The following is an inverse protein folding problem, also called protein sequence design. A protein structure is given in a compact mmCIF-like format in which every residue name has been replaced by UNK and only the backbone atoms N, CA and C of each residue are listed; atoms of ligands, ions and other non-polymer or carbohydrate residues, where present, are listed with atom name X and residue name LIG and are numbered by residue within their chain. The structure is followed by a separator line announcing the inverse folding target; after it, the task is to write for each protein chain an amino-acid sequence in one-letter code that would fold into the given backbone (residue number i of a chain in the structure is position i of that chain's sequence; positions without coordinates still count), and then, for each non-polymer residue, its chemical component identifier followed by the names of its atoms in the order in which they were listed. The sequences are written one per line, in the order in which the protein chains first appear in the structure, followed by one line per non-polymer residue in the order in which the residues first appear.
data_IF_094962298839
#
_entry.id   IF_094962298839
#
_cell.length_a   1.000
_cell.length_b   1.000
_cell.length_c   1.000
_cell.angle_alpha   90.00
_cell.angle_beta   90.00
_cell.angle_gamma   90.00
#
_symmetry.space_group_name_H-M   'P 1'
#
loop_
_entity.id
_entity.type
_entity.pdbx_description
1 polymer ?
#
# COMPACT_ATOMS: atom_id res chain seq x y z
N UNK A 1 -19.47 -24.60 3.61
CA UNK A 1 -19.46 -23.20 2.57
C UNK A 1 -17.55 -23.21 2.90
N UNK A 2 -16.86 -23.13 1.38
CA UNK A 2 -14.86 -23.29 1.52
C UNK A 2 -14.82 -21.58 2.27
N UNK A 3 -13.95 -21.94 3.38
CA UNK A 3 -13.10 -20.97 3.93
C UNK A 3 -12.46 -19.67 3.09
N UNK A 4 -12.32 -20.14 2.24
CA UNK A 4 -11.60 -19.11 1.06
C UNK A 4 -12.37 -18.44 0.46
N UNK A 5 -13.26 -19.57 0.13
CA UNK A 5 -14.81 -18.37 -0.74
C UNK A 5 -15.64 -17.32 0.48
N UNK A 6 -15.85 -17.56 1.58
CA UNK A 6 -16.18 -16.75 2.48
C UNK A 6 -15.29 -15.51 3.26
N UNK A 7 -14.05 -16.01 2.95
CA UNK A 7 -13.15 -14.86 3.86
C UNK A 7 -13.11 -14.14 2.65
N UNK A 8 -12.84 -14.86 1.19
CA UNK A 8 -12.41 -14.27 -0.17
C UNK A 8 -13.61 -12.43 -0.21
N UNK A 9 -14.91 -12.86 -0.37
CA UNK A 9 -16.58 -12.33 -0.26
C UNK A 9 -15.99 -11.16 0.57
N UNK A 10 -15.60 -11.82 2.07
CA UNK A 10 -15.95 -10.76 3.38
C UNK A 10 -14.44 -9.63 3.25
N UNK A 11 -13.57 -9.83 2.40
CA UNK A 11 -12.78 -8.91 2.38
C UNK A 11 -12.86 -8.18 1.10
N UNK A 12 -13.51 -8.68 0.27
CA UNK A 12 -13.92 -8.06 -1.01
C UNK A 12 -14.91 -6.69 -0.42
N UNK A 13 -15.72 -7.31 -0.03
CA UNK A 13 -16.97 -6.05 1.23
C UNK A 13 -16.18 -4.81 1.45
N UNK A 14 -15.12 -5.61 2.11
CA UNK A 14 -14.35 -4.64 3.25
C UNK A 14 -13.63 -3.49 2.36
N UNK A 15 -13.08 -4.10 1.49
CA UNK A 15 -12.31 -3.79 0.34
C UNK A 15 -13.46 -2.49 -0.66
N UNK A 16 -14.36 -2.86 -1.16
CA UNK A 16 -15.67 -2.11 -1.60
C UNK A 16 -15.89 -0.85 -0.57
N UNK A 17 -15.86 -1.30 0.20
CA UNK A 17 -16.71 -0.17 1.46
C UNK A 17 -15.28 0.70 1.72
N UNK A 18 -14.34 0.60 1.82
CA UNK A 18 -12.91 1.22 1.56
C UNK A 18 -12.85 2.24 0.34
N UNK A 19 -12.22 1.78 -0.68
CA UNK A 19 -12.97 2.30 -1.74
C UNK A 19 -14.08 3.27 -1.95
N UNK A 20 -15.39 3.22 -1.48
CA UNK A 20 -16.62 4.05 -1.87
C UNK A 20 -16.46 5.02 -0.62
N UNK A 21 -15.64 5.19 0.60
CA UNK A 21 -14.96 5.82 1.58
C UNK A 21 -16.58 5.43 2.47
N UNK A 22 -16.79 4.35 2.57
CA UNK A 22 -17.85 3.94 3.81
C UNK A 22 -17.25 2.74 4.71
N UNK A 23 -18.27 2.71 5.81
CA UNK A 23 -17.92 1.92 6.79
C UNK A 23 -18.42 0.66 6.51
N UNK A 24 -17.21 -0.73 6.32
CA UNK A 24 -17.82 -1.67 6.11
C UNK A 24 -18.62 -2.36 7.25
N UNK A 25 -19.81 -3.52 6.77
CA UNK A 25 -20.32 -4.27 7.92
C UNK A 25 -19.35 -5.08 8.51
N UNK A 26 -19.59 -5.20 9.51
CA UNK A 26 -18.99 -6.84 10.69
C UNK A 26 -19.64 -7.99 10.02
N UNK A 27 -18.70 -9.06 9.92
CA UNK A 27 -18.63 -10.74 9.75
C UNK A 27 -20.32 -11.04 9.75
N UNK A 28 -21.03 -11.33 9.11
CA UNK A 28 -22.23 -11.94 9.67
C UNK A 28 -22.20 -13.60 9.82
N UNK A 29 -20.93 -13.98 9.84
CA UNK A 29 -20.13 -15.41 10.25
C UNK A 29 -19.35 -15.44 11.44
N UNK A 30 -19.35 -16.79 11.73
CA UNK A 30 -18.29 -16.99 12.94
C UNK A 30 -17.29 -16.85 11.95
N UNK A 31 -15.86 -15.90 12.77
CA UNK A 31 -15.15 -15.84 11.78
C UNK A 31 -13.85 -16.20 12.59
N UNK A 32 -12.58 -16.84 12.08
CA UNK A 32 -11.23 -16.99 12.94
C UNK A 32 -10.66 -15.56 12.44
N UNK A 33 -10.64 -14.77 13.33
CA UNK A 33 -9.27 -13.54 13.34
C UNK A 33 -7.82 -13.55 12.83
N UNK A 34 -7.61 -15.18 13.37
CA UNK A 34 -5.90 -15.15 13.05
C UNK A 34 -5.74 -15.86 11.76
N UNK A 35 -6.96 -16.49 11.20
CA UNK A 35 -6.59 -17.20 9.73
C UNK A 35 -7.23 -15.99 8.69
N UNK A 36 -7.87 -15.51 9.39
CA UNK A 36 -8.67 -14.24 8.02
C UNK A 36 -6.76 -13.33 8.48
N UNK A 37 -6.65 -12.91 9.50
CA UNK A 37 -5.47 -11.89 9.05
C UNK A 37 -4.18 -12.50 8.13
N UNK A 38 -3.98 -14.10 8.03
CA UNK A 38 -3.06 -14.42 7.20
C UNK A 38 -3.50 -14.68 6.09
N UNK A 39 -4.92 -14.59 5.40
CA UNK A 39 -5.04 -14.64 4.49
C UNK A 39 -5.03 -13.14 3.64
N UNK A 40 -5.25 -12.12 4.63
CA UNK A 40 -5.14 -10.84 4.37
C UNK A 40 -3.67 -10.50 4.06
N UNK A 41 -2.83 -11.26 4.74
CA UNK A 41 -1.26 -11.11 4.42
C UNK A 41 -0.46 -11.42 3.49
N UNK A 42 -1.49 -12.67 2.69
CA UNK A 42 -1.06 -13.20 1.78
C UNK A 42 -1.83 -12.29 0.55
N UNK A 43 -2.46 -11.68 0.57
CA UNK A 43 -2.81 -10.90 -0.52
C UNK A 43 -2.20 -9.49 -0.03
N UNK A 44 -1.40 -9.20 0.80
CA UNK A 44 -0.62 -7.79 0.73
C UNK A 44 -1.90 -6.55 0.95
N UNK A 45 -3.04 -7.04 1.51
CA UNK A 45 -3.96 -5.99 1.83
C UNK A 45 -4.36 -6.10 3.34
N UNK A 46 -3.36 -6.27 4.58
CA UNK A 46 -3.71 -6.61 5.71
C UNK A 46 -3.54 -4.68 6.53
N UNK A 47 -2.69 -4.16 5.74
CA UNK A 47 -2.99 -2.73 5.92
C UNK A 47 -3.86 -2.27 5.64
N UNK A 48 -4.60 -2.18 4.27
CA UNK A 48 -5.83 -1.78 4.40
C UNK A 48 -7.10 -1.94 5.22
N UNK A 49 -7.07 -3.91 5.70
CA UNK A 49 -8.22 -3.86 6.28
C UNK A 49 -8.60 -3.14 7.92
N UNK A 50 -6.96 -3.26 8.21
CA UNK A 50 -6.84 -2.85 9.66
C UNK A 50 -7.49 -1.43 10.31
N UNK A 51 -7.76 -0.31 9.07
CA UNK A 51 -8.62 0.83 9.16
C UNK A 51 -10.23 0.56 9.06
N UNK A 52 -10.46 -0.63 8.20
CA UNK A 52 -11.77 -1.41 8.60
C UNK A 52 -12.32 -1.65 9.94
N UNK A 53 -11.36 -2.05 10.42
CA UNK A 53 -11.78 -3.49 11.42
C UNK A 53 -11.10 -3.09 12.93
N UNK A 54 -10.70 -2.01 12.83
CA UNK A 54 -10.04 -1.26 14.29
C UNK A 54 -10.85 -1.18 15.54
N UNK A 55 -12.93 -0.84 14.54
CA UNK A 55 -13.57 -0.53 15.91
C UNK A 55 -14.70 -1.69 16.21
N UNK A 56 -13.95 -2.79 15.52
CA UNK A 56 -14.95 -4.25 15.89
C UNK A 56 -14.34 -5.37 16.83
N UNK A 57 -14.65 -6.26 16.98
CA UNK A 57 -14.80 -7.20 18.07
C UNK A 57 -14.07 -7.81 17.85
N UNK A 58 -12.78 -7.41 17.43
CA UNK A 58 -11.22 -8.65 17.03
C UNK A 58 -10.56 -8.72 18.02
N UNK A 59 -9.78 -9.76 18.56
CA UNK A 59 -9.26 -9.91 19.46
C UNK A 59 -7.53 -9.52 19.57
N UNK A 60 -7.16 -8.92 20.79
CA UNK A 60 -6.59 -7.54 20.85
C UNK A 60 -5.10 -8.01 20.47
N UNK A 61 -4.85 -9.08 20.73
CA UNK A 61 -3.41 -9.87 19.79
C UNK A 61 -3.31 -10.10 18.25
N UNK A 62 -4.96 -10.14 17.67
CA UNK A 62 -4.93 -9.86 16.40
C UNK A 62 -5.01 -8.80 15.65
N UNK A 63 -5.63 -7.94 16.18
CA UNK A 63 -5.90 -6.57 15.91
C UNK A 63 -4.38 -5.78 16.33
N UNK A 64 -3.40 -6.28 17.00
CA UNK A 64 -2.13 -5.74 17.07
C UNK A 64 -1.18 -6.05 15.55
N UNK A 65 -1.49 -7.26 15.60
CA UNK A 65 -1.02 -7.83 13.85
C UNK A 65 -1.39 -7.30 13.17
N UNK A 66 -2.38 -6.60 12.81
CA UNK A 66 -2.96 -5.64 11.51
C UNK A 66 -2.36 -4.53 11.78
N UNK A 67 -2.82 -3.90 13.03
CA UNK A 67 -2.20 -2.85 13.71
C UNK A 67 -0.33 -2.92 13.29
N UNK A 68 0.40 -3.40 13.29
CA UNK A 68 1.94 -3.53 13.73
C UNK A 68 2.03 -3.74 11.48
N UNK A 69 1.27 -4.26 10.33
CA UNK A 69 1.14 -4.52 9.33
C UNK A 69 1.11 -3.09 8.68
N UNK A 70 0.09 -2.66 8.87
CA UNK A 70 -0.13 -1.08 8.52
C UNK A 70 1.05 0.03 8.68
N UNK A 71 1.26 -0.25 10.38
CA UNK A 71 2.43 0.66 10.79
C UNK A 71 3.95 0.58 9.61
N UNK A 72 4.25 -1.14 9.51
CA UNK A 72 5.28 -1.11 9.01
C UNK A 72 5.04 -0.59 7.41
N UNK A 73 3.91 -0.72 7.08
CA UNK A 73 3.74 -0.32 5.86
C UNK A 73 4.18 1.21 5.23
N UNK A 74 3.12 1.70 6.39
CA UNK A 74 3.17 3.61 6.36
C UNK A 74 4.74 4.14 6.66
N UNK A 75 5.16 3.33 7.54
CA UNK A 75 6.86 3.60 7.40
C UNK A 75 7.68 3.34 6.36
N UNK A 76 7.16 2.35 5.44
CA UNK A 76 8.41 2.05 4.27
C UNK A 76 7.58 2.84 3.02
N UNK A 77 6.37 3.52 3.16
CA UNK A 77 5.88 4.13 2.32
C UNK A 77 6.57 6.02 2.61
N UNK A 78 6.24 6.46 3.84
CA UNK A 78 6.96 7.43 4.05
C UNK A 78 8.59 7.80 3.67
N UNK A 79 9.19 6.64 4.05
CA UNK A 79 10.69 6.27 3.58
C UNK A 79 10.73 6.25 1.59
N UNK A 80 9.94 5.57 1.16
CA UNK A 80 10.12 5.28 -0.19
C UNK A 80 9.40 7.16 -0.56
N UNK A 81 8.74 7.65 -0.16
CA UNK A 81 8.64 9.60 -1.00
C UNK A 81 10.10 10.36 -0.49
N UNK A 82 10.47 10.14 0.94
CA UNK A 82 11.80 10.57 0.99
C UNK A 82 12.74 10.57 -0.20
N UNK A 83 12.94 9.42 -0.72
CA UNK A 83 13.49 8.85 -1.56
C UNK A 83 13.45 9.54 -2.80
N UNK A 84 12.03 9.11 -3.20
CA UNK A 84 11.49 9.60 -4.64
C UNK A 84 11.98 11.22 -4.58
N UNK A 85 11.88 12.38 -3.34
CA UNK A 85 12.15 13.58 -3.63
C UNK A 85 13.70 14.07 -4.05
N UNK A 86 13.88 12.93 -3.33
CA UNK A 86 15.74 12.99 -3.42
C UNK A 86 16.21 12.96 -4.16
N UNK A 87 15.90 12.03 -4.96
CA UNK A 87 15.48 11.39 -6.58
C UNK A 87 15.63 12.72 -7.65
N UNK A 88 14.20 13.23 -7.57
CA UNK A 88 13.69 14.05 -8.39
C UNK A 88 14.43 14.66 -8.48
N UNK A 89 14.47 16.01 -6.97
CA UNK A 89 15.39 17.22 -7.24
C UNK A 89 16.63 16.81 -7.73
N UNK A 90 17.44 15.63 -7.20
CA UNK A 90 18.95 15.77 -8.09
C UNK A 90 18.95 15.93 -9.41
N UNK A 91 17.43 15.15 -10.04
CA UNK A 91 17.34 14.79 -11.39
C UNK A 91 17.28 16.45 -11.99
N UNK A 92 16.12 17.28 -11.07
CA UNK A 92 16.19 18.47 -11.84
C UNK A 92 17.35 20.06 -11.26
N UNK A 93 18.18 19.46 -10.74
CA UNK A 93 19.49 20.39 -10.34
C UNK A 93 20.51 19.55 -11.49
N UNK A 94 20.43 18.97 -12.06
CA UNK A 94 21.67 18.61 -12.88
C UNK A 94 20.60 18.14 -14.50
N UNK A 95 19.51 18.97 -14.67
CA UNK A 95 18.91 19.36 -15.60
C UNK A 95 18.91 17.76 -16.67
N UNK A 96 18.38 16.55 -15.81
CA UNK A 96 18.35 15.26 -16.61
C UNK A 96 16.80 15.41 -16.69
N UNK A 97 16.00 14.95 -17.64
CA UNK A 97 14.80 15.13 -18.11
C UNK A 97 14.31 13.83 -17.96
N UNK A 98 12.93 13.56 -17.20
CA UNK A 98 12.51 12.33 -16.36
C UNK A 98 11.21 12.38 -16.42
N UNK A 99 10.20 11.30 -16.08
CA UNK A 99 8.85 11.22 -16.15
C UNK A 99 8.67 10.11 -14.95
N UNK A 100 8.13 10.06 -13.47
CA UNK A 100 8.21 9.63 -12.58
C UNK A 100 6.42 8.31 -13.37
N UNK A 101 6.60 7.18 -13.48
CA UNK A 101 5.29 6.27 -13.60
C UNK A 101 5.14 5.61 -12.63
N UNK A 102 4.01 4.68 -12.76
CA UNK A 102 3.31 3.65 -12.31
C UNK A 102 3.34 4.25 -10.76
N UNK A 103 3.74 3.17 -9.55
CA UNK A 103 3.24 3.27 -8.50
C UNK A 103 2.86 4.63 -7.89
N UNK A 104 3.99 5.44 -7.74
CA UNK A 104 3.79 7.00 -7.13
C UNK A 104 3.07 8.24 -7.63
N UNK A 105 2.09 7.55 -8.91
CA UNK A 105 0.98 8.29 -9.48
C UNK A 105 0.30 7.89 -9.32
N UNK A 106 -0.49 6.38 -9.36
CA UNK A 106 -1.47 5.37 -9.28
C UNK A 106 -1.81 5.75 -8.13
N UNK A 107 -0.93 5.68 -6.74
CA UNK A 107 -1.53 5.85 -5.50
C UNK A 107 -2.33 6.91 -4.40
N UNK A 108 -1.84 7.97 -6.02
CA UNK A 108 -2.86 9.47 -5.53
C UNK A 108 -4.12 9.37 -5.87
N UNK A 109 -4.19 8.13 -7.23
CA UNK A 109 -6.03 7.80 -7.10
C UNK A 109 -6.67 7.22 -6.03
N UNK A 110 -6.23 6.80 -5.14
CA UNK A 110 -7.16 5.99 -3.77
C UNK A 110 -7.21 6.94 -2.96
N UNK A 111 -8.71 6.89 -2.01
CA UNK A 111 -9.34 7.50 -1.09
C UNK A 111 -7.72 7.80 0.23
N UNK A 112 -7.08 6.90 0.14
CA UNK A 112 -6.16 6.90 1.30
C UNK A 112 -4.81 6.60 0.71
N UNK A 113 -4.18 7.27 0.44
CA UNK A 113 -2.16 6.95 -0.72
C UNK A 113 -1.90 5.48 -0.07
N UNK A 114 -2.03 5.84 1.04
CA UNK A 114 -1.48 4.49 2.16
C UNK A 114 -2.06 3.23 1.57
N UNK A 115 -2.89 2.96 0.62
CA UNK A 115 -4.23 1.50 0.50
C UNK A 115 -2.99 0.83 -0.74
N UNK A 116 -2.31 1.44 -1.33
CA UNK A 116 -1.58 0.97 -2.30
C UNK A 116 0.26 1.17 -2.11
N UNK A 117 0.32 -0.21 -1.65
CA UNK A 117 2.32 0.04 -1.68
C UNK A 117 2.29 -0.07 -2.60
N UNK A 118 4.01 0.23 -2.75
CA UNK A 118 4.54 0.64 -3.98
C UNK A 118 6.35 0.13 -3.73
N UNK A 119 6.54 -0.61 -4.57
CA UNK A 119 8.17 -1.29 -4.03
C UNK A 119 9.77 -0.32 -4.41
N UNK A 120 8.66 0.26 -5.63
CA UNK A 120 9.79 0.45 -6.90
C UNK A 120 9.63 1.37 -6.65
N UNK A 121 10.23 2.97 -7.60
CA UNK A 121 10.09 3.82 -7.99
C UNK A 121 10.63 3.90 -9.60
N UNK A 122 9.70 3.79 -10.80
CA UNK A 122 9.95 3.98 -11.66
C UNK A 122 10.10 4.69 -12.60
N UNK A 123 11.07 5.54 -12.97
CA UNK A 123 11.19 6.46 -13.72
C UNK A 123 11.80 6.55 -15.38
N UNK A 124 11.33 7.32 -16.01
CA UNK A 124 11.19 6.73 -17.39
C UNK A 124 12.44 8.08 -17.53
N UNK A 125 13.41 8.20 -18.45
CA UNK A 125 14.31 8.86 -18.75
C UNK A 125 14.54 9.03 -20.04
N UNK A 126 15.24 9.84 -21.09
CA UNK A 126 15.39 9.98 -21.89
C UNK A 126 16.80 9.55 -22.31
N UNK A 127 16.99 8.57 -23.21
CA UNK A 127 18.14 8.40 -23.88
C UNK A 127 19.57 9.00 -23.85
N UNK A 128 19.13 10.49 -24.53
CA UNK A 128 20.53 11.46 -24.39
C UNK A 128 20.90 11.57 -23.42
N UNK A 129 19.93 11.00 -21.74
CA UNK A 129 20.56 11.44 -20.38
C UNK A 129 20.52 10.59 -19.58
N UNK A 130 20.45 9.08 -20.52
CA UNK A 130 20.78 7.68 -19.58
C UNK A 130 21.88 7.81 -18.53
N UNK A 131 22.72 8.22 -19.66
CA UNK A 131 24.29 8.67 -18.90
C UNK A 131 24.44 9.16 -17.55
N UNK A 132 24.51 10.39 -18.16
CA UNK A 132 24.17 11.46 -17.21
C UNK A 132 23.29 10.75 -15.48
N UNK A 133 22.19 10.71 -15.77
CA UNK A 133 21.48 10.31 -14.74
C UNK A 133 21.46 9.38 -13.54
N UNK A 134 23.01 8.09 -14.42
CA UNK A 134 23.54 7.28 -13.56
C UNK A 134 24.43 8.02 -12.70
N UNK A 135 25.12 8.50 -12.96
CA UNK A 135 26.29 9.58 -12.23
C UNK A 135 25.42 10.57 -11.32
N UNK A 136 24.42 10.98 -11.54
CA UNK A 136 24.04 11.50 -10.85
C UNK A 136 23.45 10.79 -9.44
N UNK A 137 23.12 9.13 -9.50
CA UNK A 137 22.59 8.50 -8.54
C UNK A 137 23.79 8.13 -7.90
N UNK A 138 24.87 8.25 -8.36
CA UNK A 138 25.91 7.46 -7.89
C UNK A 138 26.94 8.80 -6.81
N UNK A 139 26.33 9.87 -7.37
CA UNK A 139 26.96 11.20 -6.29
C UNK A 139 26.33 11.18 -4.82
#
# INVERSE_FOLDING_TARGET
MDFYLQYGNYLSNILQSLIKNKKPAQPDFQIDWSKFFHFCMHHKVANMVYLSIKDFNVPKEVLRKFKDAYSKLTFIEAKQEIYSTMVYSAFEDNEVSFLPVKGILIKKLYPVENYRSSGDIDILIKDSDFEKSCKVLES
#
